data_IF_349378130060
#
_entry.id   IF_349378130060
#
_cell.length_a   1.000
_cell.length_b   1.000
_cell.length_c   1.000
_cell.angle_alpha   90.00
_cell.angle_beta   90.00
_cell.angle_gamma   90.00
#
_symmetry.space_group_name_H-M   'P 1'
#
loop_
_entity.id
_entity.type
_entity.pdbx_description
1 polymer ?
#
# COMPACT_ATOMS: atom_id res chain seq x y z
N UNK A 1 -8.45 -2.05 -1.47
CA UNK A 1 -8.69 -2.27 0.20
C UNK A 1 -7.62 -1.93 0.40
N UNK A 2 -7.37 -1.29 1.89
CA UNK A 2 -5.96 -1.72 2.99
C UNK A 2 -6.22 -0.89 4.60
N UNK A 3 -5.58 -1.53 5.48
CA UNK A 3 -6.11 -1.08 6.74
C UNK A 3 -4.59 -0.39 6.88
N UNK A 4 -4.82 0.47 8.38
CA UNK A 4 -3.94 1.26 8.45
C UNK A 4 -3.05 1.32 10.06
N UNK A 5 -2.77 0.67 10.75
CA UNK A 5 -2.76 1.30 12.32
C UNK A 5 -1.11 1.72 12.86
N UNK A 6 -0.86 3.27 13.19
CA UNK A 6 -0.33 3.41 13.57
C UNK A 6 0.07 4.22 15.32
N UNK A 7 1.23 3.72 16.20
CA UNK A 7 1.38 3.95 16.92
C UNK A 7 2.48 3.39 17.73
N UNK A 8 3.44 3.65 18.75
CA UNK A 8 4.24 2.83 19.50
C UNK A 8 4.22 1.31 19.40
N UNK A 9 5.38 0.29 18.73
CA UNK A 9 5.01 -0.68 18.60
C UNK A 9 4.37 -1.76 19.75
N UNK A 10 5.18 -1.35 21.07
CA UNK A 10 4.56 -2.17 22.13
C UNK A 10 2.92 -1.79 22.48
N UNK A 11 2.37 -0.85 22.13
CA UNK A 11 0.99 -0.20 22.40
C UNK A 11 -0.07 -0.73 21.32
N UNK A 12 0.95 -1.25 19.96
CA UNK A 12 -0.21 -1.67 18.87
C UNK A 12 -1.13 -2.77 19.67
N UNK A 13 -2.65 -2.84 19.54
CA UNK A 13 -3.20 -4.21 19.64
C UNK A 13 -2.85 -5.04 18.69
N UNK A 14 -2.25 -6.43 19.15
CA UNK A 14 -2.18 -7.70 18.44
C UNK A 14 -3.58 -7.82 17.42
N UNK A 15 -5.21 -7.69 17.80
CA UNK A 15 -5.64 -7.69 16.66
C UNK A 15 -5.65 -7.03 15.43
N UNK A 16 -4.99 -5.58 15.86
CA UNK A 16 -4.75 -4.89 14.80
C UNK A 16 -3.72 -5.00 13.69
N UNK A 17 -2.31 -5.66 14.40
CA UNK A 17 -1.52 -6.54 13.92
C UNK A 17 -2.04 -7.14 12.85
N UNK A 18 -2.66 -8.13 13.06
CA UNK A 18 -3.61 -9.48 12.50
C UNK A 18 -4.34 -8.66 11.39
N UNK A 19 -4.76 -7.89 12.00
CA UNK A 19 -6.05 -7.07 10.64
C UNK A 19 -5.16 -6.49 9.19
N UNK A 20 -4.18 -6.21 9.52
CA UNK A 20 -3.01 -5.62 8.60
C UNK A 20 -2.65 -6.76 7.56
N UNK A 21 -2.07 -8.11 8.49
CA UNK A 21 -1.56 -8.45 7.78
C UNK A 21 -2.40 -9.65 7.09
N UNK A 22 -3.50 -9.66 7.16
CA UNK A 22 -4.75 -10.55 6.61
C UNK A 22 -5.07 -9.74 5.33
N UNK A 23 -5.79 -8.35 5.70
CA UNK A 23 -5.94 -7.44 4.76
C UNK A 23 -4.81 -7.36 3.65
N UNK A 24 -3.84 -7.08 3.91
CA UNK A 24 -3.06 -6.03 3.15
C UNK A 24 -1.65 -7.19 3.01
N UNK A 25 -1.84 -7.94 3.14
CA UNK A 25 -0.87 -9.24 2.94
C UNK A 25 -2.04 -10.53 2.34
N UNK A 26 -2.08 -11.31 3.15
CA UNK A 26 -2.92 -12.84 3.11
C UNK A 26 -3.66 -12.80 2.25
N UNK A 27 -4.83 -11.88 2.13
CA UNK A 27 -6.14 -11.53 0.97
C UNK A 27 -5.09 -11.38 -0.42
N UNK A 28 -4.51 -10.19 -1.03
CA UNK A 28 -3.39 -10.39 -1.72
C UNK A 28 -2.76 -11.31 -2.65
N UNK A 29 -2.38 -12.54 -1.39
CA UNK A 29 -1.38 -13.74 -1.59
C UNK A 29 -2.33 -14.52 -2.52
N UNK A 30 -3.15 -14.73 -1.58
CA UNK A 30 -4.65 -15.70 -2.02
C UNK A 30 -5.23 -15.29 -3.33
N UNK A 31 -5.87 -14.20 -3.22
CA UNK A 31 -6.69 -13.80 -4.64
C UNK A 31 -5.50 -13.97 -6.09
N UNK A 32 -4.48 -13.53 -5.77
CA UNK A 32 -3.53 -13.83 -6.34
C UNK A 32 -3.33 -15.83 -7.28
N UNK A 33 -3.19 -16.28 -5.88
CA UNK A 33 -3.05 -18.08 -6.32
C UNK A 33 -4.28 -18.30 -6.97
N UNK A 34 -5.32 -17.89 -6.64
CA UNK A 34 -6.77 -18.51 -7.25
C UNK A 34 -6.74 -18.15 -8.51
N UNK A 35 -6.39 -16.97 -9.09
CA UNK A 35 -6.71 -16.21 -10.07
C UNK A 35 -5.44 -16.51 -11.09
N UNK A 36 -4.71 -17.08 -10.17
CA UNK A 36 -3.10 -16.89 -11.54
C UNK A 36 -3.04 -18.39 -12.92
N UNK A 37 -3.76 -19.10 -12.80
CA UNK A 37 -4.32 -20.47 -13.66
C UNK A 37 -4.76 -19.95 -14.65
N UNK A 38 -5.57 -18.83 -14.16
CA UNK A 38 -6.97 -18.37 -15.11
C UNK A 38 -5.52 -17.38 -16.19
N UNK A 39 -5.20 -16.43 -15.12
CA UNK A 39 -4.25 -15.34 -16.01
C UNK A 39 -2.93 -15.49 -16.61
N UNK A 40 -2.42 -16.84 -16.76
CA UNK A 40 -1.75 -17.54 -17.62
C UNK A 40 -1.95 -18.15 -19.03
N UNK A 41 -3.96 -18.23 -18.73
CA UNK A 41 -4.07 -18.86 -20.21
C UNK A 41 -4.35 -17.03 -21.02
N UNK A 42 -4.53 -16.35 -20.44
CA UNK A 42 -5.10 -14.90 -20.62
C UNK A 42 -4.54 -13.67 -20.65
N UNK A 43 -2.91 -13.86 -20.33
CA UNK A 43 -2.15 -13.07 -20.01
C UNK A 43 -2.57 -11.79 -19.18
N UNK A 44 -2.88 -12.20 -17.89
CA UNK A 44 -3.68 -10.95 -17.26
C UNK A 44 -2.41 -10.22 -16.69
N UNK A 45 -3.23 -9.27 -15.86
CA UNK A 45 -2.18 -8.37 -15.21
C UNK A 45 -2.40 -8.03 -13.53
N UNK A 46 -2.07 -8.28 -12.77
CA UNK A 46 -2.47 -8.15 -11.20
C UNK A 46 -1.55 -6.95 -10.74
N UNK A 47 -1.80 -6.26 -10.12
CA UNK A 47 -1.32 -4.16 -9.65
C UNK A 47 -1.66 -4.70 -8.33
N UNK A 48 -0.16 -4.61 -7.23
CA UNK A 48 -0.67 -4.47 -6.39
C UNK A 48 -0.21 -3.17 -5.62
N UNK A 49 -0.91 -2.52 -4.68
CA UNK A 49 -0.87 -1.23 -4.02
C UNK A 49 0.02 -1.37 -2.71
N UNK A 50 1.11 -1.54 -3.17
CA UNK A 50 2.00 -1.17 -1.60
C UNK A 50 1.73 0.17 -0.84
N UNK A 51 3.44 0.79 -0.43
CA UNK A 51 3.12 1.83 -0.18
C UNK A 51 4.81 2.52 -0.61
N UNK A 52 5.25 3.58 0.04
CA UNK A 52 6.83 4.11 -0.07
C UNK A 52 7.76 3.20 1.08
N UNK A 53 6.65 3.37 1.92
CA UNK A 53 6.81 2.25 3.70
C UNK A 53 7.58 0.82 3.65
N UNK A 54 7.55 0.25 2.22
CA UNK A 54 8.09 -1.10 2.16
C UNK A 54 9.47 -1.03 1.36
N UNK A 55 9.61 0.49 1.48
CA UNK A 55 11.42 0.37 0.84
C UNK A 55 11.98 1.34 1.99
N UNK A 56 11.26 2.03 2.83
CA UNK A 56 11.92 2.72 3.98
C UNK A 56 11.50 2.66 5.11
N UNK A 57 12.07 3.42 6.06
CA UNK A 57 12.11 2.96 7.51
C UNK A 57 10.70 3.51 7.81
N UNK A 58 9.75 3.34 8.10
CA UNK A 58 8.47 3.85 8.92
C UNK A 58 8.36 3.41 10.58
N UNK A 59 9.24 5.04 11.51
CA UNK A 59 8.29 4.90 12.45
C UNK A 59 6.97 5.29 13.34
N UNK A 60 6.51 4.26 14.44
CA UNK A 60 5.17 4.16 14.63
C UNK A 60 4.09 3.34 13.81
N UNK A 61 4.65 3.21 12.64
CA UNK A 61 3.88 2.31 11.26
C UNK A 61 4.85 0.86 11.57
N UNK A 62 5.67 0.39 12.29
CA UNK A 62 6.77 -0.82 11.76
C UNK A 62 6.16 -1.80 11.07
N UNK A 63 4.77 -2.27 11.88
CA UNK A 63 3.67 -3.41 11.17
C UNK A 63 3.12 -3.08 9.97
N UNK A 64 2.51 -1.99 9.71
CA UNK A 64 1.99 -1.83 8.47
C UNK A 64 3.42 -1.34 7.28
N UNK A 65 4.73 -0.95 7.55
CA UNK A 65 5.87 -1.01 6.72
C UNK A 65 6.05 -2.38 6.16
N UNK A 66 6.40 -3.35 7.36
CA UNK A 66 6.80 -4.83 7.40
C UNK A 66 5.23 -5.22 6.35
N UNK A 67 4.27 -5.19 6.23
CA UNK A 67 3.08 -5.99 5.56
C UNK A 67 3.59 -5.27 4.31
N UNK A 68 3.35 -3.76 4.23
CA UNK A 68 3.67 -3.62 2.49
C UNK A 68 4.79 -3.77 1.66
N UNK A 69 5.75 -3.80 2.75
CA UNK A 69 7.24 -4.66 2.19
C UNK A 69 7.02 -6.13 1.23
N UNK A 70 6.04 -7.17 2.58
CA UNK A 70 6.03 -8.07 2.02
C UNK A 70 5.20 -8.32 0.94
N UNK A 71 4.20 -7.23 0.99
CA UNK A 71 3.38 -7.35 -0.69
C UNK A 71 4.41 -7.28 -1.36
N UNK A 72 5.33 -5.82 -1.63
CA UNK A 72 5.89 -5.94 -2.51
C UNK A 72 7.17 -6.81 -2.96
N UNK A 73 7.66 -7.65 -2.70
CA UNK A 73 8.11 -8.56 -2.45
C UNK A 73 7.99 -9.97 -3.02
N UNK A 74 6.51 -10.29 -2.55
CA UNK A 74 5.50 -11.03 -3.15
C UNK A 74 5.32 -10.74 -4.82
N UNK A 75 4.90 -9.34 -4.89
CA UNK A 75 4.57 -9.03 -6.23
C UNK A 75 5.76 -9.52 -6.77
N UNK A 76 6.99 -9.11 -7.03
CA UNK A 76 8.40 -9.10 -7.81
C UNK A 76 8.64 -10.64 -7.76
N UNK A 77 8.46 -11.15 -7.10
CA UNK A 77 8.69 -12.71 -6.96
C UNK A 77 7.42 -13.17 -7.96
N UNK A 78 6.37 -12.55 -7.85
CA UNK A 78 5.41 -13.57 -8.69
C UNK A 78 6.01 -13.10 -9.97
N UNK A 79 5.79 -11.74 -10.38
CA UNK A 79 6.37 -11.64 -11.51
C UNK A 79 7.54 -11.88 -12.14
N UNK A 80 8.60 -12.29 -11.75
CA UNK A 80 9.46 -13.68 -12.26
C UNK A 80 8.91 -14.67 -12.18
N UNK A 81 8.32 -15.65 -11.59
CA UNK A 81 7.64 -16.36 -11.90
C UNK A 81 6.76 -16.62 -12.77
N UNK A 82 5.47 -15.63 -13.12
CA UNK A 82 5.21 -15.64 -13.95
C UNK A 82 4.96 -14.89 -15.61
N UNK A 83 6.09 -14.04 -15.65
CA UNK A 83 6.15 -13.20 -16.70
C UNK A 83 6.59 -14.00 -18.48
N UNK A 84 7.23 -15.56 -17.86
CA UNK A 84 7.07 -16.58 -18.89
C UNK A 84 5.64 -16.51 -19.71
N UNK A 85 4.55 -16.72 -18.96
CA UNK A 85 3.30 -16.85 -19.41
C UNK A 85 2.70 -15.55 -19.71
N UNK A 86 3.41 -14.72 -19.75
CA UNK A 86 2.81 -13.13 -20.48
C UNK A 86 1.82 -12.41 -19.01
N UNK A 87 2.15 -13.08 -18.20
CA UNK A 87 1.30 -12.37 -17.21
C UNK A 87 1.94 -11.21 -16.70
N UNK A 88 1.17 -10.29 -16.57
CA UNK A 88 2.07 -9.03 -15.79
C UNK A 88 1.91 -8.73 -14.31
N UNK A 89 2.71 -8.46 -13.67
CA UNK A 89 2.60 -8.31 -12.10
C UNK A 89 3.44 -7.27 -11.62
N UNK A 90 2.68 -5.57 -11.34
CA UNK A 90 3.04 -4.67 -11.27
C UNK A 90 2.80 -4.28 -9.19
N UNK A 91 3.90 -3.82 -8.85
CA UNK A 91 3.53 -2.42 -7.74
C UNK A 91 3.67 -1.25 -7.91
N UNK A 92 2.42 -0.60 -7.21
CA UNK A 92 2.46 0.77 -7.36
C UNK A 92 2.79 0.68 -5.85
N UNK A 93 3.53 1.77 -5.38
CA UNK A 93 3.97 2.19 -4.06
C UNK A 93 4.06 3.81 -3.84
N UNK A 94 2.62 4.02 -3.38
CA UNK A 94 2.21 5.94 -3.21
C UNK A 94 2.81 6.00 -2.26
N UNK A 95 3.44 7.38 -1.99
CA UNK A 95 3.26 8.30 -0.40
C UNK A 95 2.21 8.71 0.19
N UNK A 96 2.28 9.52 0.88
CA UNK A 96 0.72 10.10 1.63
C UNK A 96 -0.07 10.74 0.32
N UNK A 97 -1.07 9.84 0.39
CA UNK A 97 -2.20 10.04 -0.36
C UNK A 97 -3.60 10.34 0.08
N UNK A 98 -4.68 11.57 0.02
CA UNK A 98 -5.59 11.80 0.98
C UNK A 98 -6.74 10.66 0.54
N UNK A 99 -7.25 10.20 1.53
CA UNK A 99 -7.80 8.92 2.04
C UNK A 99 -8.70 9.00 3.56
N UNK A 100 -9.14 7.97 3.47
CA UNK A 100 -9.57 7.48 4.73
C UNK A 100 -8.73 6.61 5.51
N UNK A 101 -6.85 6.50 4.97
CA UNK A 101 -6.55 5.61 5.22
C UNK A 101 -5.49 5.94 6.84
N UNK A 102 -5.54 7.17 7.06
CA UNK A 102 -5.25 7.23 8.07
C UNK A 102 -6.38 8.40 9.45
N UNK A 103 -6.92 7.18 8.88
CA UNK A 103 -8.17 7.81 10.08
C UNK A 103 -8.37 7.29 11.38
N UNK A 104 -6.95 6.54 11.39
CA UNK A 104 -6.89 5.72 12.82
C UNK A 104 -5.10 6.41 13.37
N UNK A 105 -4.54 7.18 12.17
CA UNK A 105 -3.14 7.67 12.85
C UNK A 105 -3.56 9.25 13.55
N UNK A 106 -2.72 9.41 14.34
CA UNK A 106 -2.51 10.77 14.72
C UNK A 106 -2.12 11.86 14.11
N UNK A 107 -2.07 11.67 12.96
CA UNK A 107 -1.67 12.40 11.67
C UNK A 107 -2.53 12.46 10.27
N UNK A 108 -2.41 13.41 9.35
CA UNK A 108 -3.10 13.58 8.00
C UNK A 108 -1.87 13.99 7.03
N UNK A 109 -2.58 14.43 6.07
CA UNK A 109 -1.50 15.01 5.09
C UNK A 109 -1.52 16.17 5.08
N UNK A 110 -0.82 16.94 4.35
CA UNK A 110 -0.53 18.67 4.77
C UNK A 110 -1.44 19.18 4.01
N UNK A 111 -1.54 20.55 3.73
CA UNK A 111 -2.82 21.23 3.57
C UNK A 111 -2.58 21.73 1.99
N UNK A 112 -0.80 21.72 2.08
CA UNK A 112 -0.83 22.23 0.65
C UNK A 112 -1.15 21.15 -0.32
N UNK A 113 -1.28 21.48 -1.95
CA UNK A 113 -1.84 20.33 -2.60
C UNK A 113 -1.00 19.67 -3.07
N UNK A 114 0.61 20.28 -3.20
CA UNK A 114 1.42 19.65 -3.39
C UNK A 114 2.38 18.54 -2.23
N UNK A 115 1.76 18.62 -1.00
CA UNK A 115 2.43 17.87 -0.13
C UNK A 115 1.14 15.89 0.06
N UNK A 116 0.26 16.19 -0.67
CA UNK A 116 -0.53 14.91 -0.60
C UNK A 116 -0.51 14.38 -2.50
N UNK A 117 -1.07 13.33 -2.20
CA UNK A 117 -1.01 12.79 -3.84
C UNK A 117 -2.91 12.63 -3.43
N UNK A 118 -3.58 12.42 -4.78
CA UNK A 118 -5.04 12.28 -5.23
C UNK A 118 -4.97 10.65 -4.91
N UNK A 119 -6.57 9.86 -4.80
CA UNK A 119 -6.70 8.97 -5.26
C UNK A 119 -6.14 8.85 -7.14
N UNK A 120 -6.82 9.65 -7.68
CA UNK A 120 -6.70 9.87 -9.26
C UNK A 120 -5.30 9.57 -9.65
N UNK A 121 -4.37 10.05 -8.97
CA UNK A 121 -2.95 10.05 -9.49
C UNK A 121 -2.72 8.42 -9.17
N UNK A 122 -3.02 7.68 -7.94
CA UNK A 122 -2.80 6.24 -7.77
C UNK A 122 -3.59 5.50 -8.78
N UNK A 123 -4.73 6.01 -9.31
CA UNK A 123 -5.14 5.39 -10.49
C UNK A 123 -5.01 5.59 -11.98
N UNK A 124 -4.34 6.63 -12.40
CA UNK A 124 -3.66 7.03 -13.45
C UNK A 124 -2.87 5.96 -13.80
N UNK A 125 -1.80 6.13 -12.66
CA UNK A 125 -0.45 5.15 -12.44
C UNK A 125 -1.25 3.34 -12.82
N UNK A 126 -1.73 3.04 -12.01
CA UNK A 126 -2.41 1.57 -12.53
C UNK A 126 -2.97 2.12 -14.20
N UNK A 127 -3.32 2.62 -14.62
CA UNK A 127 -3.64 2.74 -15.88
C UNK A 127 -3.15 3.00 -16.80
N UNK A 128 -1.99 3.26 -16.62
CA UNK A 128 -0.35 3.68 -17.23
C UNK A 128 0.06 2.18 -17.19
N UNK A 129 -0.17 1.60 -16.58
CA UNK A 129 0.73 -0.06 -16.28
C UNK A 129 -0.44 -0.93 -17.09
N UNK A 130 -1.47 -0.94 -16.98
CA UNK A 130 -2.53 -1.99 -17.80
C UNK A 130 -2.50 -1.35 -19.21
N UNK A 131 -2.19 -0.28 -19.37
CA UNK A 131 -2.29 0.41 -21.02
C UNK A 131 -1.02 -0.03 -21.92
N UNK A 132 0.22 -0.63 -21.41
CA UNK A 132 1.14 -0.88 -21.93
C UNK A 132 0.91 -2.11 -23.11
N UNK A 133 1.90 -1.84 -24.18
CA UNK A 133 2.04 -2.65 -25.29
C UNK A 133 1.85 -4.01 -24.95
N UNK A 134 1.85 -5.25 -25.30
CA UNK A 134 2.07 -6.64 -25.62
C UNK A 134 3.90 -6.45 -25.23
N UNK A 135 4.38 -7.09 -24.26
CA UNK A 135 5.98 -7.67 -24.46
C UNK A 135 6.42 -6.28 -23.68
N UNK A 136 5.86 -5.35 -23.07
CA UNK A 136 6.21 -4.07 -21.84
C UNK A 136 5.73 -4.63 -20.63
N UNK A 137 6.49 -4.55 -19.83
CA UNK A 137 5.90 -4.79 -18.27
C UNK A 137 6.46 -3.46 -17.52
N UNK A 138 5.59 -2.88 -17.22
CA UNK A 138 6.02 -1.80 -15.67
C UNK A 138 6.27 -2.61 -14.72
N UNK A 139 6.65 -3.22 -13.78
CA UNK A 139 6.93 -3.77 -12.64
C UNK A 139 6.62 -3.16 -11.60
N UNK A 140 7.59 -1.76 -11.00
CA UNK A 140 7.31 -0.59 -9.82
C UNK A 140 7.08 0.33 -10.43
N UNK A 141 6.19 1.42 -9.68
CA UNK A 141 5.72 2.96 -9.54
C UNK A 141 5.57 3.29 -8.56
N UNK A 142 6.88 4.31 -8.11
CA UNK A 142 6.63 4.83 -6.98
C UNK A 142 6.12 6.30 -7.10
N UNK A 143 5.38 6.77 -6.44
CA UNK A 143 4.45 8.13 -6.61
C UNK A 143 4.76 8.74 -5.19
N UNK A 144 5.57 10.34 -5.50
CA UNK A 144 5.58 11.30 -3.47
C UNK A 144 5.06 12.23 -4.47
N UNK A 145 4.13 13.09 -3.32
CA UNK A 145 4.15 14.36 -3.76
C UNK A 145 5.01 15.05 -3.70
N UNK A 146 5.46 16.53 -4.13
CA UNK A 146 6.50 17.25 -4.15
C UNK A 146 7.15 17.38 -2.76
N UNK A 147 6.50 17.65 -2.17
CA UNK A 147 6.92 18.12 -0.53
C UNK A 147 6.34 17.11 0.27
N UNK A 148 6.66 16.53 1.18
CA UNK A 148 6.89 15.52 2.39
C UNK A 148 6.22 16.70 3.49
N UNK A 149 5.13 16.34 3.87
CA UNK A 149 4.34 17.47 5.19
C UNK A 149 3.67 16.41 5.36
N UNK A 150 3.19 16.92 6.61
CA UNK A 150 2.34 15.78 7.42
C UNK A 150 1.46 17.18 8.40
N UNK A 151 0.36 16.78 8.64
CA UNK A 151 -0.04 17.61 9.57
C UNK A 151 -0.39 16.55 10.92
N UNK A 152 -0.50 17.23 12.25
CA UNK A 152 -0.18 16.02 13.63
C UNK A 152 -2.15 16.62 13.90
N UNK A 153 -2.75 15.91 14.06
CA UNK A 153 -4.49 15.44 14.55
C UNK A 153 -3.96 16.37 15.98
N UNK A 154 -5.01 17.10 16.36
CA UNK A 154 -5.35 17.36 18.04
C UNK A 154 -5.37 16.36 18.33
N UNK A 155 -4.64 16.35 19.89
CA UNK A 155 -5.06 15.06 20.59
C UNK A 155 -6.21 15.03 21.27
N UNK A 156 -7.20 14.10 21.07
CA UNK A 156 -8.56 14.84 21.80
C UNK A 156 -7.80 14.32 23.44
N UNK A 157 -8.80 15.17 24.00
CA UNK A 157 -8.10 15.39 25.52
C UNK A 157 -8.85 14.04 25.83
N UNK A 158 -8.38 13.25 26.68
CA UNK A 158 -8.63 12.03 27.45
C UNK A 158 -9.15 12.62 28.69
N UNK A 159 -10.65 13.22 28.80
CA UNK A 159 -11.13 13.30 30.25
C UNK A 159 -10.66 12.20 31.03
N UNK A 160 -9.90 13.10 31.79
CA UNK A 160 -9.11 12.06 32.76
C UNK A 160 -10.67 11.72 34.29
N UNK A 161 -11.00 10.18 34.18
CA UNK A 161 -12.24 10.30 35.49
C UNK A 161 -12.15 11.12 36.37
N UNK A 162 -13.02 11.42 36.99
CA UNK A 162 -13.32 12.14 38.32
C UNK A 162 -12.98 11.35 39.40
N UNK A 163 -12.27 11.28 40.37
CA UNK A 163 -12.00 10.56 41.31
C UNK A 163 -13.57 11.05 41.94
#
# INVERSE_FOLDING_TARGET
AGSAYYGLHEELNPKKIQEMVRTDLEVPMILSQQLLRGFKKNKGCIVNIASVTAQQSNPHGCAYGAVKAGLASFSRSLFDEARKYGVRVAVVSPDMTKTELYRNADFTVGEETESYLLPQDVADAVAYIVGQREGVAVSEVTLRPQYHRIRRKPVAKKERPVE
#
